data_IF_856064464943
#
_entry.id   IF_856064464943
#
_cell.length_a   1.000
_cell.length_b   1.000
_cell.length_c   1.000
_cell.angle_alpha   90.00
_cell.angle_beta   90.00
_cell.angle_gamma   90.00
#
_symmetry.space_group_name_H-M   'P 1'
#
loop_
_entity.id
_entity.type
_entity.pdbx_description
1 polymer ?
#
# COMPACT_ATOMS: atom_id res chain seq x y z
N UNK A 1 -6.01 14.64 24.15
CA UNK A 1 -5.22 15.00 23.03
C UNK A 1 -5.64 14.04 21.79
N UNK A 2 -6.11 14.58 21.05
CA UNK A 2 -6.80 13.70 19.49
C UNK A 2 -5.84 12.73 18.49
N UNK A 3 -5.56 12.27 18.79
CA UNK A 3 -4.26 11.66 17.51
C UNK A 3 -4.32 12.33 16.11
N UNK A 4 -3.57 12.71 15.14
CA UNK A 4 -3.97 12.97 14.16
C UNK A 4 -3.95 12.03 13.03
N UNK A 5 -3.97 10.59 13.61
CA UNK A 5 -4.44 9.02 12.95
C UNK A 5 -5.82 9.54 12.83
N UNK A 6 -6.95 9.91 14.48
CA UNK A 6 -7.86 9.69 14.55
C UNK A 6 -8.76 10.71 13.31
N UNK A 7 -7.95 11.92 13.66
CA UNK A 7 -8.81 13.02 13.12
C UNK A 7 -8.61 13.02 11.31
N UNK A 8 -7.57 12.36 10.94
CA UNK A 8 -7.00 11.69 9.37
C UNK A 8 -8.29 10.93 9.16
N UNK A 9 -8.56 10.06 9.92
CA UNK A 9 -9.67 9.05 9.74
C UNK A 9 -10.78 9.09 9.41
N UNK A 10 -11.31 9.88 10.39
CA UNK A 10 -12.76 10.83 10.36
C UNK A 10 -13.10 11.49 8.75
N UNK A 11 -11.96 12.47 8.76
CA UNK A 11 -11.74 13.17 7.53
C UNK A 11 -11.76 12.28 6.36
N UNK A 12 -11.04 11.16 5.89
CA UNK A 12 -11.13 9.67 5.23
C UNK A 12 -12.45 9.35 4.68
N UNK A 13 -12.83 8.91 6.02
CA UNK A 13 -14.40 7.97 5.90
C UNK A 13 -15.52 9.15 5.36
N UNK A 14 -15.45 10.25 5.48
CA UNK A 14 -16.70 11.62 5.24
C UNK A 14 -15.96 11.96 4.11
N UNK A 15 -14.96 11.84 3.49
CA UNK A 15 -14.56 11.80 2.13
C UNK A 15 -15.10 10.49 0.79
N UNK A 16 -14.79 9.68 1.58
CA UNK A 16 -15.19 8.01 1.06
C UNK A 16 -16.96 8.43 0.53
N UNK A 17 -17.70 8.41 1.62
CA UNK A 17 -19.31 9.10 1.86
C UNK A 17 -19.45 9.66 0.84
N UNK A 18 -18.85 11.21 0.18
CA UNK A 18 -18.98 11.94 -0.63
C UNK A 18 -17.70 12.66 -1.12
N UNK A 19 -17.48 11.72 -2.39
CA UNK A 19 -16.12 11.90 -3.32
C UNK A 19 -16.19 13.45 -4.23
N UNK A 20 -17.72 13.90 -4.00
CA UNK A 20 -17.63 15.34 -4.61
C UNK A 20 -17.81 16.50 -3.98
N UNK A 21 -16.71 15.84 -2.31
CA UNK A 21 -16.63 17.07 -1.28
C UNK A 21 -15.63 17.62 -1.86
N UNK A 22 -15.09 18.93 -2.54
CA UNK A 22 -14.09 18.99 -2.80
C UNK A 22 -13.16 20.05 -1.90
N UNK A 23 -13.70 20.48 -1.01
CA UNK A 23 -13.69 21.34 0.21
C UNK A 23 -12.63 20.54 1.39
N UNK A 24 -13.30 19.20 1.71
CA UNK A 24 -12.66 18.36 2.40
C UNK A 24 -11.99 17.07 1.77
N UNK A 25 -11.65 17.26 0.47
CA UNK A 25 -10.62 16.98 -0.31
C UNK A 25 -9.29 17.31 0.10
N UNK A 26 -9.26 18.67 -0.13
CA UNK A 26 -8.02 19.55 0.02
C UNK A 26 -8.19 19.99 1.82
N UNK A 27 -8.56 19.91 2.62
CA UNK A 27 -8.70 19.95 3.43
C UNK A 27 -7.88 18.58 3.91
N UNK A 28 -8.24 17.35 3.74
CA UNK A 28 -7.38 15.61 4.35
C UNK A 28 -6.17 15.80 3.44
N UNK A 29 -5.59 16.26 2.18
CA UNK A 29 -4.75 16.61 1.48
C UNK A 29 -3.60 17.44 2.10
N UNK A 30 -4.19 19.05 2.73
CA UNK A 30 -3.47 19.39 3.11
C UNK A 30 -3.20 19.37 4.31
N UNK A 31 -3.60 18.62 5.02
CA UNK A 31 -3.84 18.14 6.33
C UNK A 31 -2.48 17.17 6.82
N UNK A 32 -2.34 16.04 5.64
CA UNK A 32 -1.73 15.29 5.51
C UNK A 32 -0.29 15.78 5.36
N UNK A 33 -0.28 16.48 4.22
CA UNK A 33 1.30 17.20 4.06
C UNK A 33 1.38 17.78 5.50
N UNK A 34 0.83 18.82 5.91
CA UNK A 34 1.33 19.28 7.05
C UNK A 34 2.14 18.42 8.08
N UNK A 35 1.44 17.12 8.33
CA UNK A 35 1.79 16.23 9.60
C UNK A 35 3.28 15.42 8.90
N UNK A 36 3.08 14.95 7.61
CA UNK A 36 4.74 14.91 6.88
C UNK A 36 5.63 15.97 6.89
N UNK A 37 5.64 16.80 6.33
CA UNK A 37 6.67 18.38 6.82
C UNK A 37 6.95 18.14 7.94
N UNK A 38 6.08 18.04 8.79
CA UNK A 38 6.28 18.61 10.79
C UNK A 38 6.89 17.01 11.11
N UNK A 39 6.99 15.64 10.56
CA UNK A 39 7.81 14.85 11.05
C UNK A 39 9.34 15.01 9.84
N UNK A 40 9.27 15.53 9.16
CA UNK A 40 10.51 15.68 8.28
C UNK A 40 11.46 16.61 8.90
N UNK A 41 10.87 17.50 9.20
CA UNK A 41 11.47 18.80 9.90
C UNK A 41 12.27 18.59 11.37
N UNK A 42 11.63 17.35 11.79
CA UNK A 42 12.01 16.83 13.46
C UNK A 42 13.16 15.86 12.78
N UNK A 43 12.97 14.79 11.89
CA UNK A 43 14.28 14.26 11.34
C UNK A 43 15.60 15.06 10.86
N UNK A 44 14.77 16.70 10.06
CA UNK A 44 16.62 17.02 9.71
C UNK A 44 17.34 17.68 11.20
N UNK A 45 16.14 17.98 11.87
CA UNK A 45 16.74 18.24 13.30
C UNK A 45 17.90 17.24 14.09
N UNK A 46 17.11 17.03 14.32
CA UNK A 46 17.72 15.04 14.54
C UNK A 46 19.06 14.91 14.02
N UNK A 47 18.83 14.66 12.57
CA UNK A 47 20.13 14.31 11.80
C UNK A 47 21.18 15.48 11.87
N UNK A 48 21.05 16.55 11.91
CA UNK A 48 21.91 17.91 12.59
C UNK A 48 22.82 17.64 13.67
N UNK A 49 21.84 17.28 14.41
CA UNK A 49 22.60 17.12 15.91
C UNK A 49 22.86 16.07 16.13
N UNK A 50 22.85 14.46 15.34
CA UNK A 50 23.56 13.10 15.09
C UNK A 50 25.37 13.92 14.77
N UNK A 51 24.93 14.92 13.68
CA UNK A 51 26.12 15.18 12.30
C UNK A 51 27.16 16.02 13.86
N UNK A 52 26.61 16.47 14.36
CA UNK A 52 27.57 17.56 15.76
C UNK A 52 27.98 16.84 16.78
N UNK A 53 27.17 15.91 17.30
CA UNK A 53 27.68 14.84 18.46
C UNK A 53 28.80 14.05 17.91
N UNK A 54 28.58 13.38 16.65
CA UNK A 54 29.89 12.23 15.72
C UNK A 54 30.80 13.37 16.16
N UNK A 55 31.03 14.84 15.26
CA UNK A 55 31.94 15.85 15.24
C UNK A 55 32.63 15.83 16.14
N UNK A 56 31.91 16.24 17.76
CA UNK A 56 32.42 16.00 18.85
C UNK A 56 33.34 15.24 19.59
N UNK A 57 32.43 14.03 19.07
CA UNK A 57 33.10 12.35 19.76
C UNK A 57 34.74 12.09 18.89
N UNK A 58 34.98 12.75 17.48
CA UNK A 58 36.53 12.66 16.56
C UNK A 58 36.83 13.88 16.99
N UNK A 59 36.52 15.02 17.74
CA UNK A 59 37.89 16.37 18.19
C UNK A 59 37.75 16.56 18.90
N UNK A 60 37.09 16.02 19.90
CA UNK A 60 37.13 16.76 21.65
C UNK A 60 37.45 15.25 22.22
N UNK A 61 38.89 14.80 22.95
CA UNK A 61 39.19 13.70 24.01
C UNK A 61 38.61 13.93 25.19
N UNK A 62 37.17 13.07 24.77
CA UNK A 62 36.34 13.66 25.70
C UNK A 62 36.40 12.22 26.68
N UNK A 63 36.27 12.56 28.30
CA UNK A 63 36.45 12.21 29.14
C UNK A 63 35.33 10.55 29.02
N UNK A 64 35.56 9.19 29.43
CA UNK A 64 34.96 7.79 28.36
C UNK A 64 33.33 8.29 29.25
N UNK A 65 32.90 8.45 30.38
CA UNK A 65 31.76 8.85 30.90
C UNK A 65 30.83 9.74 29.77
N UNK A 66 31.36 11.03 29.44
CA UNK A 66 30.90 12.08 28.70
C UNK A 66 30.66 11.08 27.18
N UNK A 67 31.60 10.55 26.64
CA UNK A 67 31.99 9.87 25.33
C UNK A 67 30.50 8.70 25.36
N UNK A 68 29.81 7.92 26.26
CA UNK A 68 29.03 7.27 26.37
C UNK A 68 27.76 8.21 26.27
N UNK A 69 27.44 8.57 27.23
CA UNK A 69 26.35 9.54 26.87
C UNK A 69 26.24 9.97 25.48
N UNK A 70 26.88 10.53 24.83
CA UNK A 70 26.82 10.94 23.65
C UNK A 70 26.58 10.22 22.78
N UNK A 71 27.48 8.70 22.91
CA UNK A 71 26.98 7.72 22.22
C UNK A 71 25.24 7.28 22.19
N UNK A 72 24.85 7.17 23.24
CA UNK A 72 23.46 6.96 23.92
C UNK A 72 22.31 7.86 23.41
N UNK A 73 22.86 9.57 23.41
CA UNK A 73 21.98 10.16 22.85
C UNK A 73 21.94 10.01 21.04
N UNK A 74 22.92 9.78 20.58
CA UNK A 74 23.01 9.47 18.92
C UNK A 74 21.86 8.29 19.07
N UNK A 75 22.04 7.58 19.27
CA UNK A 75 21.38 6.09 19.51
C UNK A 75 20.12 6.61 19.75
N UNK A 76 19.37 6.84 20.91
CA UNK A 76 18.27 7.41 20.95
C UNK A 76 17.94 8.13 19.61
N UNK A 77 18.69 9.33 18.79
CA UNK A 77 17.98 10.08 18.27
C UNK A 77 17.51 9.17 16.93
N UNK A 78 18.37 8.17 17.00
CA UNK A 78 18.39 7.37 15.29
C UNK A 78 17.01 6.53 15.48
N UNK A 79 16.39 6.03 17.04
CA UNK A 79 14.95 5.27 16.96
C UNK A 79 14.33 6.17 16.94
N UNK A 80 13.97 8.09 17.06
CA UNK A 80 13.03 8.92 16.94
C UNK A 80 13.05 9.19 15.89
N UNK A 81 14.06 8.93 15.02
CA UNK A 81 14.16 9.26 13.53
C UNK A 81 13.61 7.80 13.02
N UNK A 82 13.32 6.68 13.34
CA UNK A 82 12.95 5.41 12.71
C UNK A 82 11.52 5.93 13.19
N UNK A 83 11.19 6.25 14.13
CA UNK A 83 9.77 6.29 14.80
C UNK A 83 9.31 7.55 13.62
N UNK A 84 9.52 8.72 13.49
CA UNK A 84 9.05 10.04 12.81
C UNK A 84 9.17 9.43 10.96
N UNK A 85 9.70 8.77 10.42
CA UNK A 85 9.95 7.73 9.48
C UNK A 85 8.73 6.81 9.31
N UNK A 86 8.36 6.30 10.08
CA UNK A 86 7.19 5.24 10.44
C UNK A 86 5.61 6.25 10.23
N UNK A 87 5.75 7.11 11.17
CA UNK A 87 4.84 8.16 10.95
C UNK A 87 4.75 8.92 9.52
N UNK A 88 5.38 9.11 8.52
CA UNK A 88 5.54 9.82 7.43
C UNK A 88 4.58 8.42 6.76
N UNK A 89 5.26 7.53 6.85
CA UNK A 89 4.57 6.31 5.86
C UNK A 89 3.27 6.08 6.39
N UNK A 90 2.36 6.03 7.61
CA UNK A 90 1.26 5.89 7.75
C UNK A 90 0.63 7.29 7.44
N UNK A 91 1.04 8.55 7.17
CA UNK A 91 0.62 9.68 7.00
C UNK A 91 0.48 9.44 5.86
N UNK A 92 1.10 9.18 4.56
CA UNK A 92 1.02 8.59 3.47
C UNK A 92 0.66 7.81 2.76
N UNK A 93 0.10 6.49 3.31
CA UNK A 93 -1.23 5.80 3.57
C UNK A 93 -2.62 6.37 3.23
N UNK A 94 -2.22 7.49 4.22
CA UNK A 94 -3.83 8.45 3.68
C UNK A 94 -3.92 9.06 2.63
N UNK A 95 -2.74 9.62 2.44
CA UNK A 95 -2.77 9.40 1.01
C UNK A 95 -2.98 8.78 -0.42
N UNK A 96 -2.38 7.53 -0.27
CA UNK A 96 -2.85 6.20 -0.87
C UNK A 96 -4.59 5.77 -0.73
N UNK A 97 -5.07 6.46 0.16
CA UNK A 97 -5.89 6.16 0.69
C UNK A 97 -7.04 7.04 -0.56
N UNK A 98 -6.81 8.37 -0.38
CA UNK A 98 -6.90 9.20 -1.21
C UNK A 98 -7.27 8.75 -2.59
N UNK A 99 -6.19 8.28 -2.60
CA UNK A 99 -5.70 7.99 -4.52
C UNK A 99 -7.03 6.89 -4.66
N UNK A 100 -6.79 5.60 -3.46
CA UNK A 100 -7.73 4.76 -3.90
C UNK A 100 -9.19 5.04 -4.01
N UNK A 101 -9.52 5.80 -3.41
CA UNK A 101 -11.13 6.52 -3.65
C UNK A 101 -11.53 6.90 -5.53
N UNK A 102 -10.28 7.18 -6.17
CA UNK A 102 -11.11 7.99 -6.91
C UNK A 102 -10.06 7.22 -8.60
N UNK A 103 -9.24 6.68 -8.20
CA UNK A 103 -8.13 5.80 -9.28
C UNK A 103 -8.64 4.00 -8.52
N UNK A 104 -8.73 3.26 -9.61
CA UNK A 104 -8.37 2.16 -9.77
C UNK A 104 -7.68 1.44 -9.58
N UNK A 105 -7.39 -0.01 -8.40
CA UNK A 105 -6.53 -0.45 -7.73
C UNK A 105 -5.41 -1.03 -8.60
N UNK A 106 -5.84 -1.48 -9.72
CA UNK A 106 -5.17 -1.84 -10.78
C UNK A 106 -4.07 -0.64 -11.82
N UNK A 107 -5.00 0.28 -11.75
CA UNK A 107 -4.01 1.14 -12.58
C UNK A 107 -2.81 1.95 -11.39
N UNK A 108 -3.56 1.93 -10.42
CA UNK A 108 -2.36 2.64 -9.05
C UNK A 108 -1.19 1.30 -9.51
N UNK A 109 -0.97 0.28 -9.26
CA UNK A 109 -0.09 -0.53 -9.62
C UNK A 109 0.45 -0.50 -10.64
N UNK A 110 -0.14 0.62 -11.72
CA UNK A 110 1.19 1.04 -12.68
C UNK A 110 1.71 2.30 -12.31
N UNK A 111 1.58 2.92 -11.45
CA UNK A 111 2.03 4.30 -10.85
C UNK A 111 2.95 4.24 -9.95
N UNK A 112 3.01 3.07 -10.00
CA UNK A 112 4.19 2.30 -8.47
C UNK A 112 5.46 1.79 -9.15
N UNK A 113 5.33 1.03 -9.92
CA UNK A 113 6.97 0.52 -10.65
C UNK A 113 7.38 1.29 -11.84
N UNK A 114 8.57 1.33 -12.15
CA UNK A 114 9.31 1.97 -13.25
C UNK A 114 8.35 1.37 -14.32
N UNK A 115 8.97 2.09 -15.81
CA UNK A 115 8.33 1.70 -17.03
C UNK A 115 9.41 0.87 -17.46
N UNK A 116 10.23 0.50 -16.98
CA UNK A 116 11.77 -0.46 -17.67
C UNK A 116 11.79 -1.85 -17.21
N UNK A 117 11.37 -1.84 -16.12
CA UNK A 117 11.13 -3.10 -15.37
C UNK A 117 10.33 -2.82 -14.14
N UNK A 118 9.86 -3.94 -13.59
CA UNK A 118 9.17 -4.11 -12.15
C UNK A 118 9.94 -3.35 -10.43
N UNK A 119 10.79 -2.90 -11.01
CA UNK A 119 11.38 -2.63 -10.03
C UNK A 119 10.61 -1.26 -9.46
N UNK A 120 10.42 -1.20 -7.95
CA UNK A 120 9.71 0.58 -7.57
C UNK A 120 10.64 1.37 -7.77
N UNK A 121 9.80 2.46 -8.21
CA UNK A 121 10.08 3.33 -8.90
C UNK A 121 10.46 4.74 -8.05
N UNK A 122 11.90 5.15 -7.95
CA UNK A 122 12.60 5.85 -6.50
C UNK A 122 11.38 7.08 -6.17
N UNK A 123 11.26 7.33 -4.76
CA UNK A 123 10.71 8.34 -4.75
C UNK A 123 11.30 9.56 -4.62
N UNK A 124 10.49 10.77 -4.94
CA UNK A 124 10.50 12.18 -4.58
C UNK A 124 11.30 12.08 -3.34
N UNK A 125 12.57 13.38 -3.01
CA UNK A 125 13.02 13.42 -2.18
C UNK A 125 12.44 14.07 -1.11
N UNK A 126 12.34 14.70 0.08
CA UNK A 126 11.77 15.66 1.31
C UNK A 126 11.37 16.81 0.72
N UNK A 127 9.65 17.16 1.29
CA UNK A 127 8.91 18.02 0.86
C UNK A 127 9.71 19.14 1.70
N UNK A 128 10.25 19.28 2.36
CA UNK A 128 10.56 20.39 3.53
C UNK A 128 11.56 21.30 2.53
N UNK A 129 10.94 22.17 2.38
CA UNK A 129 12.38 23.64 0.96
C UNK A 129 12.50 23.29 -0.14
N UNK A 130 11.12 22.94 -0.89
CA UNK A 130 11.25 23.22 -2.52
C UNK A 130 10.12 24.44 -2.48
N UNK A 131 10.49 25.26 -3.52
CA UNK A 131 9.67 26.33 -3.93
C UNK A 131 8.70 25.39 -4.73
N UNK A 132 8.94 24.55 -5.94
CA UNK A 132 7.85 23.82 -6.72
C UNK A 132 6.57 23.41 -5.92
N UNK A 133 6.45 22.67 -4.34
CA UNK A 133 5.33 22.38 -3.94
C UNK A 133 3.84 23.41 -3.74
N UNK A 134 4.58 24.94 -3.53
CA UNK A 134 3.28 25.76 -3.48
C UNK A 134 3.20 25.57 -5.39
N UNK A 135 3.42 25.41 -6.33
CA UNK A 135 2.50 25.65 -7.66
C UNK A 135 2.05 24.45 -8.12
N UNK A 136 2.54 23.07 -7.34
CA UNK A 136 2.01 21.89 -6.94
C UNK A 136 0.60 22.22 -6.08
N UNK A 137 0.73 22.49 -5.38
CA UNK A 137 -0.43 22.87 -4.47
C UNK A 137 -1.57 23.40 -5.13
N UNK A 138 -1.33 24.91 -5.55
CA UNK A 138 -1.87 25.32 -6.38
C UNK A 138 -2.78 25.38 -7.51
N UNK A 139 -1.89 24.25 -7.96
CA UNK A 139 -2.56 23.28 -9.23
C UNK A 139 -3.52 22.50 -8.98
N UNK A 140 -3.63 21.61 -7.84
CA UNK A 140 -4.39 21.07 -7.10
C UNK A 140 -5.64 21.82 -6.41
N UNK A 141 -5.28 22.88 -5.52
CA UNK A 141 -6.51 24.12 -5.68
C UNK A 141 -7.55 24.39 -6.86
N UNK A 142 -6.49 24.84 -7.74
CA UNK A 142 -7.25 25.38 -8.62
C UNK A 142 -8.30 24.19 -9.77
N UNK A 143 -8.38 22.95 -9.68
CA UNK A 143 -8.83 21.93 -10.00
C UNK A 143 -9.42 21.68 -9.20
N UNK A 144 -10.00 21.38 -8.02
CA UNK A 144 -10.98 21.46 -6.86
C UNK A 144 -12.03 22.66 -7.04
N UNK A 145 -11.04 23.83 -7.26
CA UNK A 145 -12.19 25.12 -7.38
C UNK A 145 -13.03 25.03 -8.94
N UNK A 146 -12.43 24.56 -9.96
CA UNK A 146 -13.18 24.34 -11.47
C UNK A 146 -13.77 22.64 -10.51
N UNK A 147 -14.25 22.27 -9.58
CA UNK A 147 -15.03 20.77 -9.51
C UNK A 147 -14.72 19.74 -10.27
N UNK A 148 -13.05 19.52 -10.26
CA UNK A 148 -12.24 18.22 -10.71
C UNK A 148 -11.37 17.90 -9.87
N UNK A 149 -11.60 16.83 -9.22
CA UNK A 149 -11.25 16.35 -7.96
C UNK A 149 -9.12 16.12 -8.56
N UNK A 150 -8.58 16.35 -7.73
CA UNK A 150 -7.16 16.14 -8.19
C UNK A 150 -6.48 15.83 -6.69
N UNK A 151 -4.70 15.35 -7.24
CA UNK A 151 -4.03 14.68 -6.34
C UNK A 151 -2.82 14.90 -6.28
N UNK A 152 -2.20 15.61 -4.94
CA UNK A 152 -1.09 15.92 -4.93
C UNK A 152 -0.24 14.65 -4.56
N UNK A 153 0.87 14.46 -5.83
CA UNK A 153 1.49 13.01 -5.33
C UNK A 153 2.32 12.69 -4.41
N UNK A 154 3.16 13.66 -3.83
CA UNK A 154 4.01 13.93 -3.01
C UNK A 154 3.58 13.62 -1.48
N UNK A 155 2.19 13.36 -1.35
CA UNK A 155 1.37 13.01 -0.11
C UNK A 155 1.21 11.27 -0.18
N UNK A 156 1.79 10.62 -0.97
CA UNK A 156 1.14 9.51 -1.45
C UNK A 156 2.51 8.43 -1.64
N UNK A 157 2.23 6.89 -1.49
CA UNK A 157 3.52 5.71 -1.61
C UNK A 157 3.84 5.79 -2.86
N UNK A 158 2.16 4.93 -3.25
CA UNK A 158 2.03 4.32 -4.51
C UNK A 158 2.36 4.47 -6.02
N UNK A 159 2.12 6.36 -5.64
CA UNK A 159 1.76 7.12 -6.87
C UNK A 159 3.03 7.60 -7.26
N UNK A 160 4.02 6.92 -7.78
CA UNK A 160 5.69 7.60 -8.12
C UNK A 160 5.94 8.43 -9.45
N UNK A 161 5.08 8.58 -10.23
CA UNK A 161 5.06 9.19 -11.58
C UNK A 161 4.71 10.20 -11.73
N UNK A 162 4.76 11.49 -12.37
CA UNK A 162 4.11 13.13 -12.01
C UNK A 162 4.14 13.59 -11.00
N UNK A 163 3.30 14.97 -10.57
CA UNK A 163 3.38 15.54 -8.99
C UNK A 163 1.92 15.65 -8.34
N UNK A 164 1.38 15.97 -9.71
CA UNK A 164 -0.43 15.98 -9.69
C UNK A 164 -1.08 15.07 -10.43
N UNK A 165 -2.37 14.39 -10.16
CA UNK A 165 -3.35 13.87 -10.64
C UNK A 165 -4.70 14.73 -10.99
N UNK A 166 -5.43 15.11 -12.19
CA UNK A 166 -6.34 14.96 -12.30
C UNK A 166 -7.48 13.75 -12.29
N UNK A 167 -8.67 13.75 -11.75
CA UNK A 167 -9.15 12.79 -11.34
C UNK A 167 -10.64 12.62 -11.64
N UNK A 168 -10.91 13.42 -12.86
CA UNK A 168 -12.36 13.51 -13.04
C UNK A 168 -12.40 12.73 -14.29
N UNK A 169 -12.20 11.73 -14.56
CA UNK A 169 -12.09 10.68 -15.44
C UNK A 169 -11.62 9.42 -14.89
N UNK A 170 -12.26 8.18 -15.41
CA UNK A 170 -12.47 6.66 -15.12
C UNK A 170 -10.62 6.82 -14.66
N UNK A 171 -9.53 6.89 -15.43
CA UNK A 171 -8.29 6.52 -15.79
C UNK A 171 -7.39 8.24 -15.44
N UNK A 172 -6.46 8.64 -14.35
CA UNK A 172 -5.81 9.77 -13.88
C UNK A 172 -5.13 10.14 -14.79
N UNK A 173 -5.53 11.86 -15.24
CA UNK A 173 -4.41 12.49 -15.76
C UNK A 173 -3.69 13.12 -15.26
N UNK A 174 -2.03 12.52 -15.11
CA UNK A 174 -0.58 12.97 -14.93
C UNK A 174 -0.59 13.89 -15.12
N UNK A 175 0.16 14.97 -14.56
CA UNK A 175 0.89 16.66 -14.50
C UNK A 175 1.99 16.53 -14.14
N UNK A 176 3.38 16.86 -14.61
CA UNK A 176 4.97 17.00 -14.36
C UNK A 176 4.34 18.07 -14.26
N UNK A 177 4.83 18.85 -13.21
CA UNK A 177 4.89 20.78 -12.85
C UNK A 177 6.53 20.67 -13.26
N UNK A 178 6.76 22.10 -13.89
CA UNK A 178 8.11 22.66 -13.90
C UNK A 178 8.15 24.05 -13.73
N UNK A 179 8.84 24.32 -13.13
CA UNK A 179 8.99 25.74 -12.37
C UNK A 179 9.95 26.82 -13.74
N UNK A 180 10.81 25.87 -14.49
CA UNK A 180 11.34 26.47 -15.06
C UNK A 180 11.85 25.67 -16.53
N UNK A 181 11.87 26.61 -17.74
CA UNK A 181 12.39 25.89 -18.74
C UNK A 181 13.52 25.23 -19.51
N UNK A 182 13.92 24.75 -18.41
CA UNK A 182 15.38 23.94 -18.75
C UNK A 182 15.13 22.35 -18.81
N UNK A 183 15.57 22.16 -20.45
CA UNK A 183 15.38 20.99 -20.80
C UNK A 183 16.75 20.00 -20.69
N UNK A 184 16.76 19.55 -19.83
CA UNK A 184 18.04 18.69 -19.72
C UNK A 184 17.55 17.24 -20.07
N UNK A 185 18.45 16.03 -20.06
CA UNK A 185 18.24 14.97 -20.18
C UNK A 185 17.54 13.95 -19.23
N UNK A 186 17.47 14.11 -18.03
CA UNK A 186 16.96 14.07 -17.12
C UNK A 186 15.19 14.23 -17.09
N UNK A 187 15.00 15.59 -17.92
CA UNK A 187 13.61 16.30 -17.91
C UNK A 187 12.81 15.05 -19.09
N UNK A 188 13.82 14.74 -20.10
CA UNK A 188 13.50 14.29 -21.36
C UNK A 188 13.05 12.76 -20.82
N UNK A 189 13.96 12.33 -20.26
CA UNK A 189 13.65 10.95 -19.37
C UNK A 189 12.44 10.69 -18.69
N UNK A 190 12.16 11.70 -18.15
CA UNK A 190 11.08 11.62 -17.17
C UNK A 190 9.76 11.89 -18.01
N UNK A 191 9.91 12.75 -19.25
CA UNK A 191 8.51 12.95 -19.92
C UNK A 191 8.63 11.90 -21.00
N UNK A 192 9.37 11.12 -21.74
CA UNK A 192 9.17 9.76 -22.01
C UNK A 192 8.49 8.68 -21.29
N UNK A 193 8.88 8.76 -19.98
CA UNK A 193 8.84 7.93 -19.26
C UNK A 193 7.17 7.84 -18.75
N UNK A 194 6.87 9.41 -18.28
CA UNK A 194 5.03 9.41 -18.31
C UNK A 194 4.22 9.42 -19.87
N UNK A 195 4.95 9.47 -20.89
CA UNK A 195 4.28 9.08 -22.25
C UNK A 195 4.47 7.99 -22.69
N UNK A 196 5.26 6.90 -22.05
CA UNK A 196 5.19 5.37 -22.41
C UNK A 196 4.60 4.46 -21.35
N UNK A 197 3.69 5.40 -19.97
CA UNK A 197 2.83 5.25 -19.17
C UNK A 197 2.01 5.14 -19.36
N UNK A 198 1.46 6.59 -19.85
CA UNK A 198 0.19 6.95 -20.22
C UNK A 198 -0.41 6.21 -21.76
N UNK A 199 0.55 6.44 -22.31
CA UNK A 199 0.17 5.15 -23.83
C UNK A 199 -0.16 3.85 -23.38
N UNK A 200 0.19 2.98 -22.22
CA UNK A 200 -0.26 1.63 -21.73
C UNK A 200 -1.52 2.06 -21.36
N UNK A 201 -1.53 3.06 -20.06
CA UNK A 201 -2.95 2.97 -19.17
C UNK A 201 -4.12 3.25 -20.60
N UNK A 202 -4.07 4.43 -21.58
CA UNK A 202 -4.87 4.53 -22.33
C UNK A 202 -5.30 3.27 -23.50
N UNK A 203 -4.16 2.56 -23.79
CA UNK A 203 -4.14 1.42 -24.48
C UNK A 203 -4.39 -0.23 -24.26
N UNK A 204 -4.24 -0.32 -22.58
CA UNK A 204 -4.56 -1.37 -22.48
C UNK A 204 -3.17 -2.45 -22.92
N UNK A 205 -2.46 -1.90 -23.62
CA UNK A 205 -1.56 -2.69 -24.15
C UNK A 205 0.03 -1.79 -24.30
N UNK A 206 0.98 -2.73 -24.44
CA UNK A 206 2.21 -2.56 -24.53
C UNK A 206 3.12 -3.20 -24.74
N UNK A 207 4.17 -2.92 -26.04
CA UNK A 207 5.55 -4.13 -26.35
C UNK A 207 6.49 -3.29 -25.57
N UNK A 208 6.96 -4.44 -25.13
CA UNK A 208 8.37 -4.18 -24.38
C UNK A 208 8.90 -3.31 -23.20
N UNK A 209 7.63 -3.43 -22.32
CA UNK A 209 6.85 -2.65 -21.33
C UNK A 209 7.73 -3.82 -19.81
N UNK A 210 8.36 -2.91 -19.10
CA UNK A 210 8.72 -3.39 -17.69
C UNK A 210 9.82 -4.83 -18.31
N UNK A 211 9.96 -4.88 -19.11
CA UNK A 211 10.88 -6.20 -19.96
C UNK A 211 9.69 -7.17 -19.84
N UNK A 212 8.68 -7.21 -20.04
CA UNK A 212 7.52 -8.10 -20.74
C UNK A 212 7.55 -7.89 -22.19
N UNK A 213 7.73 -8.82 -23.18
CA UNK A 213 7.14 -8.55 -24.48
C UNK A 213 6.23 -8.02 -25.10
N UNK A 214 5.09 -8.55 -24.48
CA UNK A 214 3.85 -7.83 -24.41
C UNK A 214 3.18 -7.99 -23.09
N UNK A 215 2.43 -6.72 -22.86
CA UNK A 215 1.96 -6.32 -21.43
C UNK A 215 0.53 -6.20 -21.97
N UNK A 216 -0.84 -7.15 -21.17
CA UNK A 216 -2.07 -6.67 -21.93
C UNK A 216 -2.82 -6.12 -20.37
N UNK A 217 -3.87 -5.00 -20.01
CA UNK A 217 -4.40 -4.96 -19.51
C UNK A 217 -5.50 -5.69 -19.81
N UNK A 218 -6.36 -6.54 -19.09
CA UNK A 218 -7.83 -7.27 -19.22
C UNK A 218 -9.09 -6.37 -18.39
N UNK A 219 -9.77 -6.21 -18.63
CA UNK A 219 -11.18 -6.01 -17.71
C UNK A 219 -11.29 -7.58 -16.97
N UNK A 220 -11.49 -7.40 -15.54
CA UNK A 220 -11.74 -8.72 -14.84
C UNK A 220 -13.62 -8.90 -15.49
N UNK A 221 -13.70 -10.31 -15.53
CA UNK A 221 -15.11 -10.77 -16.16
C UNK A 221 -16.00 -10.94 -15.17
N UNK A 222 -15.74 -10.72 -13.96
CA UNK A 222 -16.75 -11.24 -12.35
C UNK A 222 -16.25 -9.99 -11.82
N UNK A 223 -17.59 -9.50 -11.02
CA UNK A 223 -17.04 -8.65 -9.63
C UNK A 223 -16.37 -9.88 -8.65
N UNK A 224 -15.34 -8.83 -8.25
CA UNK A 224 -14.54 -8.64 -6.89
C UNK A 224 -15.38 -9.06 -5.51
N UNK A 225 -15.11 -10.08 -5.53
CA UNK A 225 -15.81 -10.52 -3.55
C UNK A 225 -15.18 -10.14 -2.49
N UNK A 226 -15.43 -9.41 -2.28
CA UNK A 226 -14.35 -8.87 -0.47
C UNK A 226 -15.16 -8.96 0.44
N UNK A 227 -14.40 -9.72 1.91
CA UNK A 227 -14.58 -9.73 2.87
C UNK A 227 -14.18 -8.47 3.84
N UNK A 228 -14.30 -7.49 3.24
CA UNK A 228 -13.78 -6.07 4.26
C UNK A 228 -14.60 -5.68 5.63
N UNK A 229 -16.09 -5.77 5.59
CA UNK A 229 -16.87 -5.95 5.96
C UNK A 229 -17.33 -6.83 7.53
N UNK A 230 -16.79 -8.42 6.92
CA UNK A 230 -16.51 -9.31 7.92
C UNK A 230 -15.16 -9.44 8.68
N UNK A 231 -13.98 -8.59 8.49
CA UNK A 231 -13.00 -8.15 8.59
C UNK A 231 -13.45 -6.94 10.13
N UNK A 232 -13.92 -6.04 9.55
CA UNK A 232 -14.38 -4.97 10.28
C UNK A 232 -15.36 -5.26 11.58
N UNK A 233 -16.40 -6.28 10.92
CA UNK A 233 -17.41 -7.09 12.28
C UNK A 233 -16.53 -7.84 13.10
N UNK A 234 -15.37 -8.71 12.65
CA UNK A 234 -14.10 -9.20 13.31
C UNK A 234 -13.61 -8.19 14.24
N UNK A 235 -13.34 -6.91 14.01
CA UNK A 235 -12.51 -6.07 14.50
C UNK A 235 -13.03 -5.61 15.72
N UNK A 236 -14.60 -5.43 15.82
CA UNK A 236 -15.86 -5.00 16.41
C UNK A 236 -15.80 -6.15 17.55
N UNK A 237 -16.05 -7.13 17.47
CA UNK A 237 -15.67 -8.32 17.84
C UNK A 237 -14.98 -8.64 19.31
N UNK A 238 -13.62 -8.48 18.40
CA UNK A 238 -12.28 -8.36 19.16
C UNK A 238 -12.25 -6.68 20.37
N UNK A 239 -12.97 -5.97 19.62
CA UNK A 239 -12.73 -4.99 21.02
C UNK A 239 -13.62 -5.23 22.06
N UNK A 240 -14.68 -6.13 22.34
CA UNK A 240 -15.25 -6.37 23.45
C UNK A 240 -15.02 -7.70 24.21
N UNK A 241 -14.30 -8.25 23.08
CA UNK A 241 -13.66 -9.85 23.79
C UNK A 241 -12.45 -9.76 24.40
N UNK A 242 -11.44 -9.10 23.65
CA UNK A 242 -10.34 -9.28 23.67
C UNK A 242 -9.48 -9.80 22.56
N UNK A 243 -10.27 -10.96 21.62
CA UNK A 243 -9.65 -11.51 20.50
C UNK A 243 -11.08 -11.90 19.75
N UNK A 244 -11.04 -11.91 18.40
CA UNK A 244 -11.92 -12.30 17.47
C UNK A 244 -11.45 -13.11 16.32
N UNK A 245 -11.67 -14.21 15.89
CA UNK A 245 -11.96 -15.53 14.91
C UNK A 245 -13.54 -16.11 14.43
N UNK A 246 -12.74 -15.40 12.89
CA UNK A 246 -13.76 -15.74 12.05
C UNK A 246 -13.08 -15.96 10.66
N UNK A 247 -14.16 -17.27 10.02
CA UNK A 247 -13.91 -17.94 8.47
C UNK A 247 -14.50 -17.00 7.66
N UNK A 248 -13.81 -16.31 7.25
CA UNK A 248 -14.91 -15.77 6.08
C UNK A 248 -15.14 -16.04 4.20
N UNK A 249 -14.13 -17.70 4.38
CA UNK A 249 -14.97 -17.93 3.24
C UNK A 249 -14.12 -19.67 3.66
N UNK A 250 -14.52 -20.77 3.03
CA UNK A 250 -14.01 -22.10 3.44
C UNK A 250 -12.23 -21.70 3.28
N UNK A 251 -11.68 -22.14 4.51
CA UNK A 251 -10.27 -22.46 4.39
C UNK A 251 -9.42 -20.69 4.45
N UNK A 252 -10.19 -19.33 4.76
CA UNK A 252 -9.69 -18.04 4.76
C UNK A 252 -10.43 -17.71 6.17
N UNK A 253 -9.47 -17.96 7.22
CA UNK A 253 -9.57 -17.23 8.61
C UNK A 253 -8.85 -15.73 8.99
N UNK A 254 -9.60 -15.09 9.25
CA UNK A 254 -9.40 -14.04 9.89
C UNK A 254 -9.04 -13.81 11.41
N UNK A 255 -8.28 -13.50 12.08
CA UNK A 255 -7.59 -13.12 13.21
C UNK A 255 -7.27 -11.98 13.64
N UNK A 256 -8.44 -11.41 14.87
CA UNK A 256 -7.61 -10.18 15.84
C UNK A 256 -7.71 -10.27 17.13
N UNK A 257 -6.69 -9.73 17.42
CA UNK A 257 -5.97 -9.78 19.14
C UNK A 257 -6.12 -8.46 19.55
N UNK A 258 -6.19 -8.25 20.62
CA UNK A 258 -5.99 -6.91 21.34
C UNK A 258 -5.16 -7.51 23.01
N UNK A 259 -6.14 -8.50 23.61
CA UNK A 259 -5.67 -8.81 24.63
C UNK A 259 -5.64 -10.54 24.65
N UNK A 260 -4.91 -11.09 25.48
CA UNK A 260 -4.06 -12.55 25.11
C UNK A 260 -3.33 -13.32 24.05
N UNK A 261 -3.22 -14.59 23.93
CA UNK A 261 -2.58 -15.06 22.54
C UNK A 261 -3.50 -15.57 21.87
N UNK A 262 -2.87 -15.23 20.30
CA UNK A 262 -3.13 -15.38 19.19
C UNK A 262 -3.33 -17.05 18.92
N UNK A 263 -2.19 -17.79 19.68
CA UNK A 263 -1.97 -19.65 19.98
C UNK A 263 -3.66 -19.91 20.20
N UNK A 264 -3.96 -19.52 21.12
CA UNK A 264 -4.66 -19.89 22.00
C UNK A 264 -6.03 -19.83 20.76
N UNK A 265 -6.40 -19.39 20.16
CA UNK A 265 -7.53 -19.02 18.71
C UNK A 265 -7.42 -20.38 18.03
N UNK A 266 -5.89 -20.36 17.32
CA UNK A 266 -5.94 -21.27 16.78
C UNK A 266 -5.83 -23.09 16.97
N UNK A 267 -5.63 -23.04 18.48
CA UNK A 267 -6.17 -24.14 18.86
C UNK A 267 -8.13 -25.03 18.22
N UNK A 268 -8.88 -24.12 18.22
CA UNK A 268 -10.07 -24.12 17.48
C UNK A 268 -10.05 -24.89 16.17
N UNK A 269 -9.05 -24.32 15.63
CA UNK A 269 -9.23 -24.53 14.04
C UNK A 269 -8.27 -26.06 13.84
N UNK A 270 -8.56 -26.86 12.87
CA UNK A 270 -8.51 -28.24 12.64
C UNK A 270 -7.06 -27.86 11.67
N UNK A 271 -5.89 -27.55 12.17
CA UNK A 271 -4.82 -27.07 11.41
C UNK A 271 -4.26 -28.83 11.85
N UNK A 272 -4.66 -29.69 11.46
CA UNK A 272 -4.04 -31.33 10.89
C UNK A 272 -2.40 -30.94 10.31
N UNK A 273 -1.92 -31.61 11.32
CA UNK A 273 0.02 -31.19 10.63
C UNK A 273 0.44 -31.29 9.16
N UNK A 274 -1.07 -32.30 9.12
CA UNK A 274 -0.64 -32.11 6.97
C UNK A 274 -1.62 -31.51 6.52
N UNK A 275 -1.80 -30.33 6.40
CA UNK A 275 -2.80 -29.28 5.98
C UNK A 275 -1.66 -28.24 5.75
N UNK A 276 -1.46 -28.16 4.65
CA UNK A 276 -1.03 -26.85 4.13
C UNK A 276 -1.48 -25.39 4.50
N UNK A 277 -1.00 -24.50 4.97
CA UNK A 277 -1.19 -23.18 5.50
C UNK A 277 -0.21 -22.31 5.36
N UNK A 278 -1.33 -21.10 4.80
CA UNK A 278 -0.29 -20.00 4.19
C UNK A 278 -0.41 -18.65 5.29
N UNK A 279 -0.04 -18.38 6.48
CA UNK A 279 -0.35 -17.41 7.18
C UNK A 279 0.47 -15.74 6.89
N UNK A 280 -0.38 -15.14 7.13
CA UNK A 280 0.02 -13.60 6.67
C UNK A 280 -0.50 -12.74 8.14
N UNK A 281 0.66 -12.14 8.64
CA UNK A 281 0.48 -11.34 9.44
C UNK A 281 0.48 -9.77 9.06
N UNK A 282 -0.79 -9.07 8.82
CA UNK A 282 -1.16 -7.37 8.38
C UNK A 282 0.03 -6.42 9.26
N UNK A 283 0.29 -6.92 10.49
CA UNK A 283 1.41 -5.93 11.25
C UNK A 283 2.42 -6.24 11.04
N UNK A 284 3.29 -6.98 10.31
CA UNK A 284 4.23 -7.44 10.06
C UNK A 284 4.54 -6.37 8.29
N UNK A 285 3.71 -6.32 7.73
CA UNK A 285 3.01 -6.05 6.61
C UNK A 285 3.55 -4.25 6.31
N UNK A 286 2.89 -3.94 7.66
CA UNK A 286 2.84 -2.63 7.72
C UNK A 286 4.16 -2.35 8.48
N UNK A 287 4.68 -2.43 9.28
CA UNK A 287 5.87 -2.62 9.92
C UNK A 287 7.14 -2.75 9.04
N UNK A 288 7.09 -3.29 8.04
CA UNK A 288 7.89 -3.55 7.15
C UNK A 288 7.76 -2.61 6.13
N UNK A 289 6.78 -1.46 6.00
CA UNK A 289 6.60 -1.00 4.53
C UNK A 289 6.09 -2.01 3.20
N UNK A 290 5.89 -3.30 3.51
CA UNK A 290 5.52 -4.14 2.55
C UNK A 290 4.17 -3.86 2.03
N UNK A 291 3.68 -2.96 2.32
CA UNK A 291 1.60 -3.23 2.08
C UNK A 291 2.24 -2.38 0.69
N UNK A 292 2.58 -1.51 -0.06
CA UNK A 292 2.10 -0.94 -1.20
C UNK A 292 2.63 -2.08 -2.51
N UNK A 293 2.15 -1.56 -3.10
CA UNK A 293 1.23 -0.78 -3.88
C UNK A 293 -0.91 -1.54 -3.89
N UNK A 294 -0.90 -1.88 -2.55
CA UNK A 294 -2.04 -2.32 -2.32
C UNK A 294 -2.75 -1.96 -1.92
N UNK A 295 -4.53 -1.39 -2.09
CA UNK A 295 -5.42 -0.55 -1.30
C UNK A 295 -4.96 -0.79 0.35
N UNK A 296 -4.26 0.86 0.87
CA UNK A 296 -3.94 0.73 2.09
C UNK A 296 -5.40 0.58 3.17
N UNK A 297 -4.59 -0.10 4.35
CA UNK A 297 -5.05 -0.73 5.10
C UNK A 297 -5.90 0.80 6.08
N UNK A 298 -5.58 1.83 5.52
CA UNK A 298 -6.37 3.19 5.86
C UNK A 298 -7.62 3.25 5.83
N UNK A 299 -8.03 2.32 4.61
CA UNK A 299 -9.13 1.99 3.87
C UNK A 299 -9.87 0.68 4.61
N UNK A 300 -8.91 -0.18 4.76
CA UNK A 300 -9.71 -1.32 4.96
C UNK A 300 -9.85 -1.50 6.26
N UNK A 301 -9.58 -0.69 7.44
CA UNK A 301 -9.95 -0.48 8.83
C UNK A 301 -11.58 0.43 9.06
N UNK A 302 -12.33 0.60 9.27
CA UNK A 302 -12.94 1.57 9.33
C UNK A 302 -12.97 2.40 10.47
N UNK A 303 -12.88 2.16 11.45
CA UNK A 303 -13.03 2.16 13.24
C UNK A 303 -11.96 3.06 13.17
N UNK A 304 -11.81 4.79 13.53
CA UNK A 304 -10.49 5.05 13.78
C UNK A 304 -10.03 4.71 15.02
N UNK A 305 -10.63 4.37 15.72
CA UNK A 305 -9.70 3.91 17.11
C UNK A 305 -9.13 2.44 16.93
N UNK A 306 -9.28 1.44 16.27
CA UNK A 306 -9.27 0.17 15.33
C UNK A 306 -8.08 0.89 14.55
N UNK A 307 -8.06 1.40 13.69
CA UNK A 307 -7.16 1.70 13.05
C UNK A 307 -5.64 2.23 13.59
N UNK A 308 -6.29 2.88 14.68
CA UNK A 308 -5.37 3.70 15.12
C UNK A 308 -4.39 2.51 16.26
N UNK A 309 -5.27 1.83 16.98
CA UNK A 309 -4.88 0.51 18.28
C UNK A 309 -3.86 -0.29 16.82
N UNK A 310 -4.30 -0.35 15.62
CA UNK A 310 -3.29 -1.00 14.67
C UNK A 310 -2.33 -0.62 14.19
N UNK A 311 -1.80 0.81 14.14
CA UNK A 311 -0.57 1.66 13.85
C UNK A 311 -0.02 1.53 15.38
N UNK A 312 -0.04 1.67 16.41
CA UNK A 312 0.59 1.95 17.68
C UNK A 312 0.75 0.69 18.15
N UNK A 313 0.49 -1.02 17.77
CA UNK A 313 0.63 -2.35 17.75
C UNK A 313 -0.32 -2.61 18.64
N UNK A 314 -1.31 -2.22 19.34
CA UNK A 314 -2.27 -2.71 20.42
C UNK A 314 -3.08 -3.43 20.06
N UNK A 315 -3.39 -3.70 18.57
CA UNK A 315 -4.19 -4.59 17.70
C UNK A 315 -3.67 -5.41 16.65
N UNK A 316 -3.47 -6.76 16.77
CA UNK A 316 -2.74 -7.67 15.89
C UNK A 316 -3.67 -7.88 14.90
N UNK A 317 -3.73 -8.78 13.68
CA UNK A 317 -4.54 -8.82 12.60
C UNK A 317 -3.60 -9.76 11.72
N UNK A 318 -4.23 -11.03 11.87
CA UNK A 318 -3.44 -11.95 10.71
C UNK A 318 -4.24 -12.58 9.96
N UNK A 319 -4.04 -13.53 9.33
CA UNK A 319 -4.91 -14.53 7.80
C UNK A 319 -4.31 -15.34 8.01
N UNK A 320 -4.81 -16.50 7.89
CA UNK A 320 -4.74 -17.88 7.58
C UNK A 320 -5.50 -18.24 6.20
N UNK A 321 -4.35 -18.70 5.72
CA UNK A 321 -5.61 -19.88 4.30
C UNK A 321 -4.66 -21.01 4.43
N UNK A 322 -5.51 -22.19 4.48
CA UNK A 322 -6.03 -23.21 4.28
C UNK A 322 -5.34 -23.93 2.60
N UNK A 323 -4.75 -24.07 2.15
CA UNK A 323 -4.19 -24.07 0.61
C UNK A 323 -5.24 -25.20 0.05
N UNK A 324 -5.01 -26.35 0.71
CA UNK A 324 -5.80 -27.67 0.29
C UNK A 324 -7.29 -27.66 -0.07
N UNK A 325 -7.65 -26.36 0.81
CA UNK A 325 -9.29 -26.18 0.29
C UNK A 325 -9.17 -25.53 -1.27
N UNK A 326 -8.27 -24.48 -1.53
CA UNK A 326 -8.36 -23.44 -2.65
C UNK A 326 -7.90 -25.02 -3.47
N UNK A 327 -6.78 -26.18 -3.32
CA UNK A 327 -6.83 -26.72 -4.32
C UNK A 327 -7.84 -27.58 -4.75
N UNK A 328 -8.21 -28.16 -4.02
CA UNK A 328 -10.04 -28.62 -4.13
C UNK A 328 -10.49 -27.73 -4.84
N UNK A 329 -10.99 -26.23 -4.99
CA UNK A 329 -11.60 -25.29 -5.70
C UNK A 329 -10.86 -25.34 -7.47
N UNK A 330 -9.94 -25.74 -7.24
CA UNK A 330 -9.17 -25.73 -8.61
C UNK A 330 -9.44 -27.12 -9.48
N UNK A 331 -9.12 -28.06 -8.49
CA UNK A 331 -9.55 -29.34 -9.11
C UNK A 331 -10.89 -29.68 -9.43
N UNK A 332 -11.97 -29.09 -9.04
CA UNK A 332 -13.64 -29.04 -9.37
C UNK A 332 -13.50 -28.23 -10.61
N UNK A 333 -12.76 -27.66 -10.98
CA UNK A 333 -12.31 -26.54 -12.31
C UNK A 333 -11.64 -27.33 -13.51
N UNK A 334 -11.38 -28.31 -13.10
CA UNK A 334 -10.52 -28.56 -13.84
C UNK A 334 -8.43 -28.49 -14.24
N UNK A 335 -8.57 -27.90 -12.91
CA UNK A 335 -6.93 -27.32 -12.83
C UNK A 335 -6.78 -28.06 -11.75
N UNK A 336 -5.06 -28.43 -11.47
CA UNK A 336 -3.76 -28.51 -10.48
C UNK A 336 -3.61 -27.21 -10.36
N UNK A 337 -3.98 -26.90 -8.83
CA UNK A 337 -3.16 -25.24 -8.50
C UNK A 337 -1.50 -25.75 -7.28
N UNK A 338 -0.93 -25.47 -7.73
CA UNK A 338 0.27 -25.42 -7.26
C UNK A 338 0.64 -24.02 -6.52
N UNK A 339 1.21 -24.04 -5.33
CA UNK A 339 1.55 -23.09 -4.56
C UNK A 339 3.38 -22.52 -4.83
N UNK A 340 4.14 -21.65 -5.17
CA UNK A 340 5.31 -21.60 -5.17
C UNK A 340 5.91 -20.41 -4.39
N UNK A 341 6.85 -21.00 -3.70
CA UNK A 341 7.61 -20.03 -2.94
C UNK A 341 9.17 -19.29 -3.87
N UNK A 342 9.11 -18.03 -4.15
CA UNK A 342 10.25 -17.78 -4.65
C UNK A 342 10.61 -17.22 -6.43
N UNK A 343 9.35 -17.54 -7.06
CA UNK A 343 9.08 -17.06 -8.24
C UNK A 343 8.48 -15.46 -7.98
N UNK A 344 8.66 -15.14 -9.53
CA UNK A 344 7.83 -14.32 -9.87
C UNK A 344 6.16 -14.53 -9.74
N UNK A 345 5.88 -15.31 -9.99
CA UNK A 345 4.16 -16.27 -9.50
C UNK A 345 4.68 -16.90 -8.37
N UNK A 346 3.27 -16.67 -7.55
CA UNK A 346 2.96 -17.24 -6.61
C UNK A 346 1.99 -18.45 -6.64
N UNK A 347 1.53 -18.75 -7.03
CA UNK A 347 0.49 -19.66 -7.75
C UNK A 347 0.68 -20.05 -9.00
N UNK A 348 0.65 -21.33 -9.42
CA UNK A 348 0.54 -21.82 -10.97
C UNK A 348 -0.63 -22.86 -10.80
N UNK A 349 -1.24 -22.31 -12.28
CA UNK A 349 -2.51 -23.45 -12.13
C UNK A 349 -2.46 -24.09 -13.52
N UNK A 350 -2.81 -25.29 -13.67
CA UNK A 350 -2.21 -26.02 -14.59
C UNK A 350 -3.40 -26.75 -15.00
N UNK A 351 -3.71 -26.60 -16.15
CA UNK A 351 -4.76 -27.23 -16.79
C UNK A 351 -4.64 -29.06 -16.73
N UNK A 352 -6.04 -29.79 -15.81
CA UNK A 352 -5.51 -31.26 -16.40
C UNK A 352 -5.92 -31.81 -17.55
N UNK A 353 -4.94 -32.81 -18.01
CA UNK A 353 -4.83 -33.70 -18.89
C UNK A 353 -4.20 -32.91 -20.46
N UNK A 354 -3.55 -31.46 -19.81
CA UNK A 354 -2.85 -30.96 -20.73
C UNK A 354 -1.49 -30.17 -20.39
N UNK A 355 -0.69 -29.79 -21.43
CA UNK A 355 0.39 -28.75 -20.79
C UNK A 355 0.19 -27.39 -20.89
N UNK A 356 -0.75 -26.89 -20.87
CA UNK A 356 -0.71 -25.62 -20.36
C UNK A 356 -1.07 -25.40 -19.27
N UNK A 357 0.04 -24.19 -18.53
CA UNK A 357 0.44 -23.76 -17.54
C UNK A 357 0.27 -22.16 -17.13
N UNK A 358 -0.39 -21.85 -16.36
CA UNK A 358 -0.05 -19.74 -16.40
C UNK A 358 -0.30 -19.98 -14.47
N UNK A 359 0.35 -18.40 -14.30
CA UNK A 359 0.91 -17.99 -13.29
C UNK A 359 0.34 -16.64 -12.55
N UNK A 360 -0.25 -16.69 -11.28
CA UNK A 360 -0.83 -15.68 -11.00
C UNK A 360 0.08 -14.98 -10.01
N UNK A 361 0.68 -14.03 -10.16
CA UNK A 361 1.74 -13.38 -9.22
C UNK A 361 1.51 -12.86 -8.25
N UNK A 362 2.38 -13.07 -7.09
CA UNK A 362 2.92 -12.97 -5.32
C UNK A 362 2.18 -11.62 -5.02
N UNK A 363 2.31 -10.99 -5.82
CA UNK A 363 1.40 -9.60 -5.37
C UNK A 363 0.16 -9.52 -5.64
N UNK A 364 -0.66 -10.46 -6.49
CA UNK A 364 -2.22 -10.62 -6.78
C UNK A 364 -2.46 -11.44 -4.92
N UNK A 365 -1.99 -12.59 -5.00
CA UNK A 365 -2.06 -13.47 -3.87
C UNK A 365 -2.13 -12.78 -2.24
N UNK A 366 -1.03 -11.51 -2.46
CA UNK A 366 -1.42 -10.33 -1.53
C UNK A 366 -2.30 -9.56 -0.79
N UNK A 367 -2.95 -9.75 -1.91
CA UNK A 367 -4.58 -9.37 -1.90
C UNK A 367 -5.95 -9.84 -1.01
N UNK A 368 -5.77 -11.40 -1.00
CA UNK A 368 -6.53 -11.65 -0.28
C UNK A 368 -6.01 -11.46 0.78
N UNK A 369 -5.45 -11.44 1.95
CA UNK A 369 -5.26 -10.97 3.16
C UNK A 369 -4.32 -9.78 3.32
N UNK A 370 -4.69 -9.20 2.07
CA UNK A 370 -4.12 -7.58 2.60
C UNK A 370 -4.99 -6.57 2.34
N UNK A 371 -6.14 -7.03 1.25
CA UNK A 371 -7.25 -6.19 0.73
C UNK A 371 -8.52 -6.64 1.25
N UNK A 372 -8.80 -8.34 1.76
CA UNK A 372 -9.42 -9.19 2.42
C UNK A 372 -9.95 -9.79 0.73
N UNK A 373 -9.65 -10.03 -0.16
CA UNK A 373 -9.99 -10.28 -1.20
C UNK A 373 -10.48 -12.12 -1.00
N UNK A 374 -11.55 -12.06 -1.86
CA UNK A 374 -11.80 -13.55 -1.68
C UNK A 374 -10.97 -14.87 -2.41
N UNK A 375 -9.87 -15.76 -1.93
CA UNK A 375 -9.11 -16.76 -2.78
C UNK A 375 -9.73 -17.40 -3.55
N UNK A 376 -10.96 -17.79 -3.55
CA UNK A 376 -11.89 -18.67 -4.15
C UNK A 376 -12.31 -18.05 -5.75
N UNK A 377 -12.61 -16.60 -5.25
CA UNK A 377 -13.01 -15.31 -6.56
C UNK A 377 -11.64 -15.33 -7.33
N UNK A 378 -10.76 -14.85 -7.13
CA UNK A 378 -9.09 -15.30 -7.22
C UNK A 378 -8.82 -16.08 -8.87
N UNK A 379 -9.00 -17.30 -7.64
CA UNK A 379 -8.64 -18.75 -8.55
C UNK A 379 -9.53 -18.72 -10.14
N UNK A 380 -11.09 -18.70 -9.51
CA UNK A 380 -12.09 -18.76 -10.26
C UNK A 380 -11.68 -17.21 -11.65
N UNK A 381 -11.70 -16.49 -11.52
CA UNK A 381 -11.36 -15.13 -12.13
C UNK A 381 -10.31 -15.07 -12.89
N UNK A 382 -9.14 -16.10 -11.56
CA UNK A 382 -7.43 -16.11 -13.01
C UNK A 382 -8.01 -17.08 -14.19
N UNK A 383 -9.00 -18.14 -13.85
CA UNK A 383 -8.86 -19.60 -15.05
C UNK A 383 -10.07 -18.76 -16.07
N UNK A 384 -11.11 -17.60 -15.90
CA UNK A 384 -12.00 -17.39 -16.12
C UNK A 384 -10.96 -16.47 -17.74
N UNK A 385 -10.15 -15.43 -16.73
CA UNK A 385 -9.44 -14.30 -17.85
C UNK A 385 -8.66 -15.49 -18.62
N UNK A 386 -8.09 -16.33 -18.48
CA UNK A 386 -7.42 -17.14 -18.78
C UNK A 386 -7.58 -17.78 -20.32
N UNK A 387 -8.76 -18.74 -19.48
CA UNK A 387 -9.65 -19.31 -21.13
C UNK A 387 -10.12 -18.20 -22.38
N UNK A 388 -10.30 -17.23 -21.76
CA UNK A 388 -11.16 -16.34 -22.76
C UNK A 388 -9.84 -15.29 -22.86
N UNK A 389 -8.53 -15.96 -22.96
CA UNK A 389 -7.17 -15.11 -23.54
C UNK A 389 -6.94 -16.13 -24.35
N UNK A 390 -7.17 -17.78 -24.71
CA UNK A 390 -7.00 -18.93 -25.46
C UNK A 390 -7.74 -18.86 -26.76
N UNK A 391 -9.52 -18.34 -26.35
CA UNK A 391 -10.62 -18.27 -27.69
C UNK A 391 -10.04 -16.84 -28.16
#
# INVERSE_FOLDING_TARGET
KYSDVLLLKGMLNNLKDGLNNFELLLKLQFKILACVMRCERKIKSLKKDNANLRSALKKSRLPKEKSLAVKEKIKYNSEVIAAEKFKIYTYKMFGDAVAFLYIDKYTIKQLYYNVHNYNIKETSGDLSGKSGLREEWECVKLACDNKVPALLHDITMSIRHGDVSLLGKDEPFIIEMKSSSNTNKRVERQKSNLEKLGSFIAKDEAENFRGIPLLIRKNLLTEEESYSQILNECLNDCRSKGMALVEAEKGFYICAVREGNMASMLENIDFDEKKEVFPVFLNQYKNNGEWLPLTPFTLLINDPYDLHDFIEGELTIACFLMLDEYKKIAIELGYELVFVSNDEYSILLKRIGEDIIFGVSWQMLLRVPLEMMSMSWLIKESINVYSNSLG
#
